data_IF_028875359172
#
_entry.id   IF_028875359172
#
_cell.length_a   1.000
_cell.length_b   1.000
_cell.length_c   1.000
_cell.angle_alpha   90.00
_cell.angle_beta   90.00
_cell.angle_gamma   90.00
#
_symmetry.space_group_name_H-M   'P 1'
#
loop_
_entity.id
_entity.type
_entity.pdbx_description
1 polymer ?
#
# COMPACT_ATOMS: atom_id res chain seq x y z
N UNK A 1 -13.88 -11.13 -3.69
CA UNK A 1 -12.73 -10.96 -3.36
C UNK A 1 -12.35 -12.13 -2.64
N UNK A 2 -11.09 -12.77 -3.10
CA UNK A 2 -10.45 -14.30 -1.36
C UNK A 2 -9.94 -13.32 -0.41
N UNK A 3 -9.75 -14.24 0.73
CA UNK A 3 -8.97 -13.12 1.81
C UNK A 3 -7.77 -13.43 1.18
N UNK A 4 -6.63 -12.15 1.64
CA UNK A 4 -5.34 -12.50 1.75
C UNK A 4 -4.81 -13.29 2.35
N UNK A 5 -5.42 -13.90 3.61
CA UNK A 5 -4.61 -14.93 4.45
C UNK A 5 -4.41 -16.48 3.47
N UNK A 6 -5.56 -16.30 2.60
CA UNK A 6 -5.15 -17.98 1.32
C UNK A 6 -4.23 -17.37 0.40
N UNK A 7 -3.30 -16.41 0.15
CA UNK A 7 -2.40 -16.44 -0.77
C UNK A 7 -1.00 -17.15 -0.16
N UNK A 8 -0.33 -17.85 -0.55
CA UNK A 8 0.79 -18.49 -0.30
C UNK A 8 1.86 -17.46 -0.24
N UNK A 9 2.40 -18.04 1.07
CA UNK A 9 3.34 -17.13 1.63
C UNK A 9 4.29 -16.80 0.50
N UNK A 10 5.22 -17.30 -0.61
CA UNK A 10 5.99 -17.72 -1.73
C UNK A 10 5.75 -16.34 -2.61
N UNK A 11 4.40 -15.94 -2.83
CA UNK A 11 3.72 -15.02 -3.69
C UNK A 11 3.42 -13.64 -2.84
N UNK A 12 3.45 -13.75 -1.70
CA UNK A 12 3.87 -12.68 -0.86
C UNK A 12 4.85 -11.92 -1.13
N UNK A 13 6.16 -12.51 -0.99
CA UNK A 13 7.33 -12.28 -1.06
C UNK A 13 7.50 -11.76 -2.04
N UNK A 14 6.92 -11.86 -3.20
CA UNK A 14 7.55 -11.84 -4.81
C UNK A 14 6.65 -10.45 -5.27
N UNK A 15 5.99 -9.98 -4.44
CA UNK A 15 5.26 -8.58 -4.57
C UNK A 15 6.41 -7.61 -4.55
N UNK A 16 6.14 -6.55 -5.34
CA UNK A 16 7.22 -5.51 -5.49
C UNK A 16 6.42 -3.82 -5.68
N UNK A 17 5.49 -4.22 -6.24
CA UNK A 17 4.58 -2.61 -6.31
C UNK A 17 3.12 -2.56 -5.64
N UNK A 18 3.10 -1.69 -4.67
CA UNK A 18 1.89 -1.56 -4.50
C UNK A 18 1.35 0.00 -5.19
N UNK A 19 -0.22 -0.39 -5.91
CA UNK A 19 -0.45 0.97 -6.27
C UNK A 19 -1.75 1.57 -5.29
N UNK A 20 -1.68 2.65 -5.25
CA UNK A 20 -2.84 3.19 -4.23
C UNK A 20 -3.78 4.25 -5.55
N UNK A 21 -5.08 3.81 -5.16
CA UNK A 21 -6.22 5.48 -5.41
C UNK A 21 -5.49 6.34 -4.83
N UNK A 22 -6.24 7.79 -5.20
CA UNK A 22 -5.91 8.52 -4.57
C UNK A 22 -7.14 9.04 -4.08
N UNK A 23 -8.24 9.33 -4.17
CA UNK A 23 -9.50 9.55 -3.73
C UNK A 23 -9.97 8.55 -2.70
N UNK A 24 -9.97 8.97 -1.39
CA UNK A 24 -11.11 8.05 -0.49
C UNK A 24 -10.03 6.81 -0.23
N UNK A 25 -8.78 7.40 -0.56
CA UNK A 25 -7.40 6.20 -0.27
C UNK A 25 -6.73 6.32 0.33
N UNK A 26 -5.48 7.46 -0.48
CA UNK A 26 -5.04 8.23 0.20
C UNK A 26 -5.32 9.59 0.92
N UNK A 27 -6.07 10.18 0.33
CA UNK A 27 -6.85 11.18 0.54
C UNK A 27 -8.16 11.48 1.56
N UNK A 28 -8.46 12.05 2.59
CA UNK A 28 -9.80 11.89 2.90
C UNK A 28 -10.99 13.13 3.13
N UNK A 29 -11.52 13.38 2.69
CA UNK A 29 -12.16 14.62 2.60
C UNK A 29 -11.31 15.81 1.43
N UNK A 30 -11.12 15.05 0.70
CA UNK A 30 -9.65 16.17 0.00
C UNK A 30 -8.48 16.58 0.32
N UNK A 31 -8.09 16.17 1.42
CA UNK A 31 -6.55 16.40 1.92
C UNK A 31 -6.13 14.93 2.06
N UNK A 32 -4.77 15.24 2.20
CA UNK A 32 -3.87 14.16 1.98
C UNK A 32 -2.92 14.31 3.38
N UNK A 33 -3.69 13.01 4.20
CA UNK A 33 -3.54 13.33 5.25
C UNK A 33 -1.58 12.84 5.86
N UNK A 34 -1.50 13.31 6.83
CA UNK A 34 -0.17 13.04 7.42
C UNK A 34 0.43 11.78 7.34
N UNK A 35 -0.33 10.90 7.61
CA UNK A 35 -0.40 9.78 7.94
C UNK A 35 -0.19 8.50 6.74
N UNK A 36 -0.91 9.29 5.75
CA UNK A 36 -1.20 8.17 4.40
C UNK A 36 0.32 8.60 3.77
N UNK A 37 0.47 9.74 4.05
CA UNK A 37 2.27 10.25 3.40
C UNK A 37 3.06 9.24 3.90
N UNK A 38 3.54 9.20 5.01
CA UNK A 38 4.31 8.78 6.00
C UNK A 38 4.34 7.21 5.68
N UNK A 39 2.86 7.02 5.67
CA UNK A 39 2.41 5.16 5.14
C UNK A 39 3.52 5.01 3.60
N UNK A 40 3.57 5.29 2.63
CA UNK A 40 3.99 5.35 1.86
C UNK A 40 5.43 5.78 2.01
N UNK A 41 5.77 6.49 2.31
CA UNK A 41 7.49 6.74 2.87
C UNK A 41 8.03 5.45 3.91
N UNK A 42 7.29 4.80 4.68
CA UNK A 42 7.73 3.66 5.15
C UNK A 42 7.71 2.33 4.23
N UNK A 43 6.35 2.36 3.17
CA UNK A 43 6.52 0.99 2.40
C UNK A 43 8.11 1.45 1.21
N UNK A 44 8.43 2.48 0.79
CA UNK A 44 9.32 2.43 -0.15
C UNK A 44 10.87 2.55 0.62
N UNK A 45 10.71 2.87 1.90
CA UNK A 45 12.25 2.57 3.02
C UNK A 45 11.71 1.00 3.00
N UNK A 46 10.70 -0.12 3.18
CA UNK A 46 10.95 -1.37 2.87
C UNK A 46 10.84 -1.47 1.77
N UNK A 47 11.57 -1.40 0.51
CA UNK A 47 12.00 -1.83 -0.20
C UNK A 47 10.62 -2.24 -1.71
N UNK A 48 9.53 -1.76 -1.11
CA UNK A 48 8.32 -1.60 -2.47
C UNK A 48 8.56 -0.18 -3.61
N UNK A 49 8.15 -0.43 -4.89
CA UNK A 49 7.96 0.31 -5.37
C UNK A 49 6.50 1.32 -5.16
N UNK A 50 5.74 2.31 -4.51
CA UNK A 50 4.70 3.04 -4.47
C UNK A 50 4.43 4.09 -5.26
#
# INVERSE_FOLDING_TARGET
MRPLKEIPQSLLKSIRFILCDIDDTLTFEGSLPSESFAALHRLKESGFFV
#
